data_IF_979424128821
#
_entry.id   IF_979424128821
#
_cell.length_a   1.000
_cell.length_b   1.000
_cell.length_c   1.000
_cell.angle_alpha   90.00
_cell.angle_beta   90.00
_cell.angle_gamma   90.00
#
_symmetry.space_group_name_H-M   'P 1'
#
loop_
_entity.id
_entity.type
_entity.pdbx_description
1 polymer ?
#
# COMPACT_ATOMS: atom_id res chain seq x y z
N UNK A 1 -0.16 -20.95 5.76
CA UNK A 1 0.15 -21.38 5.01
C UNK A 1 -0.16 -20.14 3.94
N UNK A 2 0.53 -19.29 3.29
CA UNK A 2 0.41 -17.78 2.58
C UNK A 2 -0.69 -18.48 1.52
N UNK A 3 -1.62 -17.46 1.34
CA UNK A 3 -3.15 -17.65 0.28
C UNK A 3 -2.31 -17.56 -1.13
N UNK A 4 -2.75 -18.16 -1.93
CA UNK A 4 -2.18 -18.29 -3.16
C UNK A 4 -2.84 -17.35 -3.92
N UNK A 5 -3.76 -16.54 -3.63
CA UNK A 5 -4.03 -14.99 -4.07
C UNK A 5 -3.29 -14.03 -3.94
N UNK A 6 -2.01 -14.15 -2.82
CA UNK A 6 -1.51 -12.96 -2.77
C UNK A 6 0.49 -13.32 -3.50
N UNK A 7 0.62 -14.81 -3.88
CA UNK A 7 1.89 -15.43 -4.21
C UNK A 7 1.63 -15.74 -5.90
N UNK A 8 0.32 -15.93 -6.39
CA UNK A 8 0.63 -16.16 -7.84
C UNK A 8 -0.03 -14.86 -8.71
N UNK A 9 1.13 -14.68 -9.54
CA UNK A 9 1.35 -13.22 -10.37
C UNK A 9 -0.59 -13.05 -11.06
N UNK A 10 -1.14 -13.94 -11.87
CA UNK A 10 -2.33 -14.01 -12.29
C UNK A 10 -3.34 -14.03 -10.99
N UNK A 11 -3.43 -14.21 -10.33
CA UNK A 11 -4.41 -13.65 -9.39
C UNK A 11 -3.92 -12.78 -8.19
N UNK A 12 -2.91 -12.35 -8.51
CA UNK A 12 -2.45 -11.09 -7.38
C UNK A 12 -2.75 -9.83 -8.38
N UNK A 13 -2.32 -10.11 -9.87
CA UNK A 13 -3.33 -8.55 -10.90
C UNK A 13 -4.79 -8.59 -10.93
N UNK A 14 -5.33 -10.00 -10.75
CA UNK A 14 -6.80 -9.69 -10.71
C UNK A 14 -7.65 -9.27 -9.66
N UNK A 15 -6.47 -9.02 -8.49
CA UNK A 15 -7.00 -8.76 -6.92
C UNK A 15 -7.16 -6.95 -7.17
N UNK A 16 -6.89 -6.54 -7.89
CA UNK A 16 -7.23 -4.83 -8.06
C UNK A 16 -8.37 -4.79 -8.47
N UNK A 17 -8.84 -6.07 -9.60
CA UNK A 17 -10.71 -5.91 -10.39
C UNK A 17 -11.77 -6.33 -9.45
N UNK A 18 -10.95 -7.66 -8.09
CA UNK A 18 -12.36 -7.74 -7.32
C UNK A 18 -12.44 -7.17 -6.25
N UNK A 19 -11.18 -6.29 -5.98
CA UNK A 19 -11.33 -5.65 -4.79
C UNK A 19 -10.93 -4.32 -5.05
N UNK A 20 -11.61 -3.54 -5.91
CA UNK A 20 -11.19 -2.07 -6.89
C UNK A 20 -12.05 -1.31 -5.97
N UNK A 21 -11.70 -0.05 -5.97
CA UNK A 21 -12.43 1.18 -5.37
C UNK A 21 -13.63 1.14 -4.15
N UNK A 22 -13.24 1.64 -3.17
CA UNK A 22 -14.73 1.26 -2.66
C UNK A 22 -15.08 2.27 -1.39
N UNK A 23 -16.16 2.87 -1.02
CA UNK A 23 -16.36 3.80 -0.22
C UNK A 23 -15.65 3.73 0.82
N UNK A 24 -15.31 2.75 1.62
CA UNK A 24 -14.17 2.33 2.51
C UNK A 24 -13.05 3.20 2.29
N UNK A 25 -12.25 3.45 1.50
CA UNK A 25 -10.82 3.98 0.82
C UNK A 25 -11.47 5.57 0.86
N UNK A 26 -12.34 5.66 0.47
CA UNK A 26 -12.36 7.07 0.61
C UNK A 26 -12.42 7.96 1.47
N UNK A 27 -12.92 7.08 2.82
CA UNK A 27 -12.83 7.35 4.56
C UNK A 27 -11.61 7.41 4.58
N UNK A 28 -10.65 6.18 4.42
CA UNK A 28 -9.56 6.65 4.87
C UNK A 28 -8.38 7.59 4.35
N UNK A 29 -8.77 8.02 2.60
CA UNK A 29 -8.27 8.76 2.03
C UNK A 29 -8.07 10.51 3.18
N UNK A 30 -9.33 10.26 3.43
CA UNK A 30 -10.08 11.40 3.72
C UNK A 30 -9.47 11.99 5.26
N UNK A 31 -8.84 10.55 6.11
CA UNK A 31 -7.75 10.96 6.96
C UNK A 31 -6.64 11.59 6.98
N UNK A 32 -6.03 11.44 5.58
CA UNK A 32 -4.93 12.14 5.54
C UNK A 32 -5.30 13.93 4.71
N UNK A 33 -6.22 14.63 5.00
CA UNK A 33 -6.49 15.68 4.13
C UNK A 33 -5.80 16.60 5.00
N UNK A 34 -5.51 17.82 4.37
CA UNK A 34 -5.35 18.76 5.06
C UNK A 34 -3.55 19.02 4.26
N UNK A 35 -2.48 18.86 5.56
CA UNK A 35 -1.37 19.14 4.81
C UNK A 35 -0.56 17.47 4.79
N UNK A 36 0.76 17.72 3.85
CA UNK A 36 1.02 16.45 3.73
C UNK A 36 1.71 15.90 5.08
N UNK A 37 1.71 14.43 4.97
CA UNK A 37 1.89 13.34 6.00
C UNK A 37 2.88 12.57 5.67
N UNK A 38 3.32 11.88 6.64
CA UNK A 38 3.95 10.44 6.62
C UNK A 38 3.15 9.35 6.87
N UNK A 39 2.86 8.69 6.12
CA UNK A 39 2.26 7.73 6.26
C UNK A 39 2.47 6.43 5.80
N UNK A 40 2.27 5.33 6.71
CA UNK A 40 2.86 4.01 6.56
C UNK A 40 1.37 3.29 6.59
N UNK A 41 1.19 2.32 5.10
CA UNK A 41 -0.17 1.40 5.21
C UNK A 41 0.86 -0.62 5.47
N UNK A 42 0.59 -0.95 6.59
CA UNK A 42 0.74 -2.21 6.96
C UNK A 42 -0.33 -3.29 5.91
N UNK A 43 0.41 -3.91 5.16
CA UNK A 43 -0.58 -5.13 4.44
C UNK A 43 -0.97 -4.20 3.06
N UNK A 44 -0.07 -3.43 2.52
CA UNK A 44 -0.74 -2.74 1.71
C UNK A 44 -0.92 -3.44 0.24
N UNK A 45 -0.74 -4.47 0.45
CA UNK A 45 -1.13 -5.53 -0.87
C UNK A 45 -0.43 -4.67 -2.25
N UNK A 46 -1.20 -4.78 -3.02
CA UNK A 46 -0.94 -4.02 -4.51
C UNK A 46 -0.97 -2.41 -4.37
N UNK A 47 -0.91 -2.18 -3.28
CA UNK A 47 -0.68 -0.13 -2.86
C UNK A 47 -1.89 0.70 -3.91
N UNK A 48 -2.85 0.05 -3.64
CA UNK A 48 -4.30 0.98 -4.04
C UNK A 48 -4.14 2.18 -3.61
N UNK A 49 -4.35 2.29 -2.21
CA UNK A 49 -4.51 3.42 -1.17
C UNK A 49 -3.37 4.21 -1.10
N UNK A 50 -1.80 3.10 -1.28
CA UNK A 50 -0.49 3.56 -0.87
C UNK A 50 -0.47 4.95 -2.21
N UNK A 51 -0.96 4.61 -3.95
CA UNK A 51 -0.89 5.06 -4.66
C UNK A 51 -1.80 6.47 -4.82
N UNK A 52 -2.82 6.36 -4.21
CA UNK A 52 -3.84 7.34 -4.06
C UNK A 52 -3.23 8.45 -3.16
N UNK A 53 -2.14 7.81 -1.77
CA UNK A 53 -1.87 8.88 -0.67
C UNK A 53 -0.83 9.82 -1.43
N UNK A 54 0.16 8.90 -2.38
CA UNK A 54 1.19 9.45 -2.95
C UNK A 54 0.83 11.09 -3.94
N UNK A 55 -0.37 10.30 -4.79
CA UNK A 55 -1.02 11.57 -5.83
C UNK A 55 -1.36 12.51 -5.01
N UNK A 56 -1.55 12.27 -3.64
CA UNK A 56 -1.95 13.34 -2.46
C UNK A 56 -1.00 14.34 -2.30
N UNK A 57 0.05 13.95 -2.59
CA UNK A 57 1.36 14.86 -1.90
C UNK A 57 1.79 14.37 -0.89
N UNK A 58 1.30 12.98 0.10
CA UNK A 58 1.60 12.60 1.11
C UNK A 58 3.19 11.56 0.70
N UNK A 59 4.40 11.58 1.99
CA UNK A 59 4.89 10.83 2.29
C UNK A 59 4.72 9.63 2.66
N UNK A 60 4.91 8.71 1.65
CA UNK A 60 4.29 7.38 1.82
C UNK A 60 5.31 5.74 1.72
N UNK A 61 5.24 5.16 3.01
CA UNK A 61 5.78 3.67 3.28
C UNK A 61 4.71 2.81 3.21
N UNK A 62 4.75 1.49 2.27
CA UNK A 62 3.85 0.43 1.70
C UNK A 62 4.74 -0.54 2.17
N UNK A 63 3.78 -1.41 3.02
CA UNK A 63 4.51 -3.31 4.08
C UNK A 63 3.79 -4.10 3.85
N UNK A 64 4.25 -5.09 3.14
CA UNK A 64 3.16 -6.42 2.74
C UNK A 64 4.23 -7.69 2.89
N UNK A 65 4.10 -8.89 2.75
CA UNK A 65 5.26 -9.73 2.91
C UNK A 65 5.06 -10.57 1.58
N UNK A 66 4.27 -10.27 0.92
CA UNK A 66 4.05 -10.83 -0.32
C UNK A 66 5.11 -9.68 -1.54
N UNK A 67 5.94 -10.38 -1.74
CA UNK A 67 6.88 -9.53 -2.58
C UNK A 67 5.87 -9.21 -4.81
N UNK A 68 5.19 -10.35 -4.40
CA UNK A 68 4.40 -10.32 -5.69
C UNK A 68 3.39 -9.07 -5.95
N UNK A 69 2.77 -8.54 -4.93
CA UNK A 69 1.58 -7.81 -4.52
C UNK A 69 2.88 -6.44 -4.70
N UNK A 70 3.74 -6.11 -4.30
CA UNK A 70 4.86 -5.32 -4.06
C UNK A 70 5.38 -5.10 -5.73
N UNK A 71 5.55 -6.12 -6.32
CA UNK A 71 5.80 -6.13 -7.73
C UNK A 71 4.57 -5.00 -8.48
N UNK A 72 3.47 -5.53 -8.76
CA UNK A 72 2.29 -4.73 -8.67
C UNK A 72 2.11 -3.31 -8.37
N UNK A 73 1.84 -3.07 -7.40
CA UNK A 73 2.45 -1.80 -6.33
C UNK A 73 3.44 -1.10 -7.03
N UNK A 74 4.79 -1.51 -7.26
CA UNK A 74 5.83 -0.20 -8.01
C UNK A 74 5.54 -0.36 -8.91
N UNK A 75 4.04 -0.64 -10.13
CA UNK A 75 4.19 -0.42 -11.22
C UNK A 75 2.80 0.88 -11.15
N UNK A 76 2.42 1.30 -10.59
CA UNK A 76 1.31 2.27 -9.93
C UNK A 76 1.86 3.66 -10.45
N UNK A 77 0.99 4.35 -10.86
CA UNK A 77 1.75 6.15 -11.46
C UNK A 77 2.59 6.72 -10.54
N UNK A 78 2.38 6.32 -9.46
CA UNK A 78 3.40 7.09 -7.82
C UNK A 78 4.20 5.90 -7.49
N UNK A 79 4.39 4.99 -7.84
CA UNK A 79 5.12 3.85 -7.52
C UNK A 79 6.39 4.15 -7.08
N UNK A 80 6.86 5.38 -7.96
CA UNK A 80 8.21 5.20 -7.75
C UNK A 80 8.52 6.06 -6.41
N UNK A 81 7.29 7.00 -6.12
CA UNK A 81 8.02 7.74 -5.30
C UNK A 81 7.53 7.13 -3.55
N UNK A 82 6.76 5.90 -3.85
CA UNK A 82 6.60 5.25 -2.51
C UNK A 82 7.82 4.30 -2.06
N UNK A 83 7.86 4.45 -0.80
CA UNK A 83 8.92 3.55 -0.04
C UNK A 83 8.33 2.03 0.27
N UNK A 84 8.71 0.81 -0.61
CA UNK A 84 8.00 -0.17 -0.47
C UNK A 84 8.62 -1.55 0.71
N UNK A 85 8.44 -1.65 1.76
CA UNK A 85 9.05 -2.98 2.36
C UNK A 85 8.40 -4.43 2.61
N UNK A 86 9.14 -5.54 1.76
CA UNK A 86 8.61 -6.67 1.99
C UNK A 86 8.62 -6.93 3.62
N UNK A 87 7.90 -7.12 3.81
CA UNK A 87 8.00 -7.69 5.47
C UNK A 87 6.63 -7.82 6.10
N UNK A 88 6.50 -8.93 6.98
CA UNK A 88 5.36 -9.08 8.02
C UNK A 88 4.93 -8.05 8.61
N UNK A 89 3.52 -7.27 8.94
CA UNK A 89 3.95 -6.66 10.30
C UNK A 89 3.98 -6.43 11.41
N UNK A 90 3.91 -7.70 11.69
CA UNK A 90 5.20 -7.99 13.17
C UNK A 90 6.32 -7.80 13.35
N UNK A 91 7.23 -7.54 11.49
CA UNK A 91 7.99 -7.67 12.20
C UNK A 91 8.94 -6.32 11.03
N UNK A 92 7.64 -5.31 11.04
CA UNK A 92 8.53 -3.97 10.46
C UNK A 92 8.87 -3.39 11.75
N UNK A 93 10.17 -2.41 11.33
CA UNK A 93 10.71 -1.87 11.76
C UNK A 93 11.04 -0.28 11.22
N UNK A 94 10.95 0.16 12.01
CA UNK A 94 11.49 1.90 11.04
C UNK A 94 12.05 2.94 12.31
N UNK A 95 12.78 3.80 12.03
CA UNK A 95 12.93 4.99 13.06
C UNK A 95 12.16 6.29 12.84
N UNK A 96 11.46 6.07 11.22
CA UNK A 96 10.65 6.89 11.02
C UNK A 96 9.40 7.36 11.85
N UNK A 97 8.64 8.18 12.14
CA UNK A 97 7.61 8.46 12.30
C UNK A 97 6.37 8.71 11.48
N UNK A 98 5.43 8.10 11.91
CA UNK A 98 4.19 8.14 10.94
C UNK A 98 3.09 9.25 11.67
N UNK A 99 2.18 10.04 10.83
CA UNK A 99 1.15 10.73 11.42
C UNK A 99 0.05 9.63 11.22
N UNK A 100 -0.15 8.74 10.33
CA UNK A 100 -1.20 7.94 10.20
C UNK A 100 -0.82 6.58 9.94
N UNK A 101 -1.13 5.88 10.22
CA UNK A 101 -1.33 3.99 10.44
C UNK A 101 -2.42 3.21 9.48
#
# INVERSE_FOLDING_TARGET
MPDLHYEHPRLAALYDLACGWSQDRDFYLSLADGWPKSILDLGCGTGLICDAYAAGGHDVTGADPSARMLEIARRKPNGCSIEWVECCSQDFRSEKRFDLI
#
